data_IF_133277254545
#
_entry.id   IF_133277254545
#
_cell.length_a   1.000
_cell.length_b   1.000
_cell.length_c   1.000
_cell.angle_alpha   90.00
_cell.angle_beta   90.00
_cell.angle_gamma   90.00
#
_symmetry.space_group_name_H-M   'P 1'
#
loop_
_entity.id
_entity.type
_entity.pdbx_description
1 polymer ?
#
# COMPACT_ATOMS: atom_id res chain seq x y z
N UNK A 1 14.35 21.45 49.83
CA UNK A 1 14.64 19.77 49.31
C UNK A 1 13.02 19.89 48.07
N UNK A 2 13.02 20.02 47.20
CA UNK A 2 12.44 19.55 46.04
C UNK A 2 13.36 18.56 44.82
N UNK A 3 12.26 17.56 44.62
CA UNK A 3 13.06 16.93 43.43
C UNK A 3 11.67 15.37 43.02
N UNK A 4 11.05 16.20 42.21
CA UNK A 4 10.81 15.34 40.94
C UNK A 4 9.45 14.18 41.08
N UNK A 5 8.50 14.06 41.03
CA UNK A 5 7.74 13.36 40.70
C UNK A 5 7.83 12.96 38.80
N UNK A 6 7.83 11.80 38.89
CA UNK A 6 8.73 10.87 38.02
C UNK A 6 7.78 11.30 36.60
N UNK A 7 8.31 11.17 35.59
CA UNK A 7 8.13 11.55 34.12
C UNK A 7 8.24 10.01 33.58
N UNK A 8 7.74 8.98 34.06
CA UNK A 8 7.81 7.76 33.82
C UNK A 8 7.64 7.07 31.90
N UNK A 9 8.52 6.58 31.69
CA UNK A 9 8.31 5.76 30.36
C UNK A 9 7.50 4.61 30.32
N UNK A 10 6.30 4.03 29.66
CA UNK A 10 5.21 3.24 29.71
C UNK A 10 6.08 1.96 28.82
N UNK A 11 6.69 1.42 29.37
CA UNK A 11 7.11 -0.23 29.00
C UNK A 11 6.65 -1.48 29.36
N UNK A 12 5.81 -2.37 28.44
CA UNK A 12 5.26 -3.13 27.91
C UNK A 12 6.17 -4.87 27.75
N UNK A 13 6.67 -5.34 28.05
CA UNK A 13 7.10 -6.82 27.67
C UNK A 13 6.23 -7.84 27.34
N UNK A 14 6.22 -8.08 25.91
CA UNK A 14 5.43 -9.92 25.35
C UNK A 14 6.57 -10.57 25.15
N UNK A 15 6.50 -12.14 24.73
CA UNK A 15 7.05 -12.74 25.21
C UNK A 15 7.96 -13.11 23.30
N UNK A 16 7.42 -12.12 22.28
CA UNK A 16 8.09 -12.14 21.10
C UNK A 16 8.10 -10.62 20.90
N UNK A 17 7.20 -9.63 20.62
CA UNK A 17 7.38 -8.13 20.78
C UNK A 17 7.49 -7.12 22.48
N UNK A 18 8.63 -5.83 22.05
CA UNK A 18 8.67 -5.43 23.20
C UNK A 18 8.31 -4.47 22.81
N UNK A 19 7.68 -3.28 23.41
CA UNK A 19 7.25 -1.96 22.75
C UNK A 19 7.55 -1.04 24.46
N UNK A 20 8.53 0.31 23.59
CA UNK A 20 8.98 1.08 24.27
C UNK A 20 7.99 2.91 23.89
N UNK A 21 7.95 3.10 24.51
CA UNK A 21 6.87 4.60 24.45
C UNK A 21 7.18 5.59 25.49
N UNK A 22 6.86 6.73 25.18
CA UNK A 22 7.34 8.19 25.83
C UNK A 22 6.84 9.03 25.04
N UNK A 23 6.67 10.77 25.64
CA UNK A 23 6.75 11.71 25.40
C UNK A 23 8.23 11.92 24.84
N UNK A 24 8.01 12.70 23.61
CA UNK A 24 9.47 12.91 22.56
C UNK A 24 9.17 14.58 22.52
N UNK A 25 8.45 15.24 22.95
CA UNK A 25 7.95 16.65 22.41
C UNK A 25 9.05 17.73 23.03
N UNK A 26 9.79 17.07 24.32
CA UNK A 26 10.92 17.36 25.17
C UNK A 26 12.43 16.96 24.60
N UNK A 27 12.73 18.04 24.63
CA UNK A 27 14.72 16.98 24.75
C UNK A 27 15.54 16.31 26.04
N UNK A 28 14.23 16.60 26.72
CA UNK A 28 14.53 15.90 28.36
C UNK A 28 13.55 13.87 27.55
N UNK A 29 12.27 14.35 27.25
CA UNK A 29 11.43 13.45 26.73
C UNK A 29 12.11 12.36 25.67
N UNK A 30 12.70 12.98 25.07
CA UNK A 30 13.82 12.23 23.79
C UNK A 30 14.88 11.67 24.40
N UNK A 31 15.74 12.30 25.14
CA UNK A 31 16.97 11.22 25.70
C UNK A 31 16.47 10.50 26.84
N UNK A 32 14.96 10.64 27.46
CA UNK A 32 14.65 9.29 28.57
C UNK A 32 14.19 8.27 27.52
N UNK A 33 13.96 8.48 25.89
CA UNK A 33 13.48 6.92 25.23
C UNK A 33 14.86 6.51 24.74
N UNK A 34 15.45 7.40 24.49
CA UNK A 34 16.60 6.42 24.18
C UNK A 34 17.97 6.25 25.38
N UNK A 35 17.37 6.37 26.67
CA UNK A 35 18.27 6.06 27.97
C UNK A 35 17.23 4.80 27.85
N UNK A 36 16.02 4.09 27.79
CA UNK A 36 15.61 3.26 28.23
C UNK A 36 15.88 2.20 27.07
N UNK A 37 15.77 2.60 25.72
CA UNK A 37 16.40 1.74 24.84
C UNK A 37 17.87 1.21 24.85
N UNK A 38 18.62 2.41 25.35
CA UNK A 38 20.46 1.78 26.12
C UNK A 38 20.30 0.34 27.30
N UNK A 39 19.10 0.76 28.11
CA UNK A 39 18.98 -0.39 29.34
C UNK A 39 18.32 -1.60 28.54
N UNK A 40 17.78 -1.47 28.03
CA UNK A 40 16.85 -2.56 26.92
C UNK A 40 17.84 -3.45 25.99
N UNK A 41 18.62 -2.38 25.86
CA UNK A 41 19.80 -3.06 24.49
C UNK A 41 20.95 -4.13 25.93
N UNK A 42 21.30 -3.11 26.93
CA UNK A 42 22.37 -3.85 27.82
C UNK A 42 21.59 -5.01 28.68
N UNK A 43 20.28 -5.45 28.61
CA UNK A 43 19.69 -6.45 29.43
C UNK A 43 19.71 -7.59 28.36
N UNK A 44 19.32 -7.01 26.92
CA UNK A 44 18.70 -8.01 25.64
C UNK A 44 20.25 -8.86 25.79
N UNK A 45 21.29 -7.93 26.10
CA UNK A 45 23.16 -8.68 25.68
C UNK A 45 23.38 -9.57 26.90
N UNK A 46 22.89 -9.13 28.36
CA UNK A 46 23.16 -9.97 29.53
C UNK A 46 22.26 -11.46 29.34
N UNK A 47 21.08 -11.25 29.00
CA UNK A 47 19.82 -12.52 29.18
C UNK A 47 20.37 -12.92 27.62
N UNK A 48 21.01 -12.94 26.66
CA UNK A 48 21.19 -13.34 25.47
C UNK A 48 20.11 -13.67 24.48
N UNK A 49 19.04 -12.51 24.76
CA UNK A 49 18.18 -12.23 23.91
C UNK A 49 17.76 -11.01 22.99
N UNK A 50 19.10 -11.08 22.25
CA UNK A 50 19.47 -9.97 21.01
C UNK A 50 17.89 -9.43 20.19
N UNK A 51 18.01 -8.44 20.28
CA UNK A 51 16.73 -7.93 19.27
C UNK A 51 17.15 -7.88 18.09
N UNK A 52 16.20 -8.24 16.59
CA UNK A 52 16.63 -8.41 15.43
C UNK A 52 16.42 -6.54 15.53
N UNK A 53 17.51 -6.47 15.28
CA UNK A 53 17.48 -4.78 15.19
C UNK A 53 16.45 -4.16 13.41
N UNK A 54 16.90 -4.80 12.75
CA UNK A 54 16.68 -5.00 11.28
C UNK A 54 15.10 -4.53 11.48
N UNK A 55 14.30 -5.48 12.30
CA UNK A 55 12.92 -5.47 12.37
C UNK A 55 12.17 -4.46 13.31
N UNK A 56 13.07 -3.79 14.15
CA UNK A 56 12.95 -2.86 15.25
C UNK A 56 12.36 -1.28 14.53
N UNK A 57 11.18 -0.99 14.88
CA UNK A 57 10.87 0.25 13.82
C UNK A 57 10.07 1.30 15.17
N UNK A 58 10.21 2.27 14.06
CA UNK A 58 10.21 3.64 15.59
C UNK A 58 8.58 4.13 14.47
N UNK A 59 7.91 4.26 15.80
CA UNK A 59 6.80 4.75 15.02
C UNK A 59 6.28 6.00 15.57
N UNK A 60 6.16 7.22 14.89
CA UNK A 60 6.21 8.72 15.69
C UNK A 60 4.79 8.98 15.29
N UNK A 61 4.00 9.06 16.50
CA UNK A 61 3.05 9.14 16.63
C UNK A 61 2.75 11.09 16.57
N UNK A 62 1.27 11.37 16.24
CA UNK A 62 0.89 12.78 16.05
C UNK A 62 1.83 13.83 15.37
N UNK A 63 1.27 14.67 14.45
CA UNK A 63 1.01 15.39 13.62
C UNK A 63 2.18 15.85 13.71
N UNK A 64 2.56 16.66 14.92
CA UNK A 64 3.45 18.06 15.29
C UNK A 64 5.00 17.03 16.05
N UNK A 65 5.09 15.99 15.41
CA UNK A 65 6.31 15.04 15.77
C UNK A 65 7.67 15.85 15.50
N UNK A 66 8.77 15.86 16.05
CA UNK A 66 10.22 16.42 15.64
C UNK A 66 10.28 15.21 15.00
N UNK A 67 10.17 14.02 15.33
CA UNK A 67 10.85 12.54 14.11
C UNK A 67 12.13 12.70 15.04
N UNK A 68 12.20 12.35 16.42
CA UNK A 68 14.02 12.54 16.56
C UNK A 68 14.58 10.96 16.74
N UNK A 69 15.32 10.57 15.96
CA UNK A 69 16.29 9.48 15.55
C UNK A 69 16.53 8.88 16.95
N UNK A 70 16.64 7.17 16.94
CA UNK A 70 17.11 6.50 17.95
C UNK A 70 18.66 5.51 17.85
N UNK A 71 18.89 5.17 18.27
CA UNK A 71 20.38 4.15 18.43
C UNK A 71 19.70 2.74 19.30
N UNK A 72 19.88 1.75 18.89
CA UNK A 72 19.68 0.54 19.19
C UNK A 72 20.95 0.17 19.09
N UNK A 73 22.16 0.30 19.91
CA UNK A 73 23.99 0.05 19.99
C UNK A 73 24.07 1.21 18.90
N UNK A 74 24.93 0.09 18.12
CA UNK A 74 25.67 0.80 17.56
C UNK A 74 24.43 1.09 15.49
N UNK A 75 23.42 0.54 15.68
CA UNK A 75 22.20 0.95 14.49
C UNK A 75 21.19 1.95 14.92
N UNK A 76 21.12 2.39 13.98
CA UNK A 76 19.80 3.51 13.60
C UNK A 76 18.28 2.57 13.70
N UNK A 77 17.63 2.96 14.17
CA UNK A 77 16.06 1.92 14.34
C UNK A 77 15.33 3.11 12.91
N UNK A 78 14.82 2.04 12.28
CA UNK A 78 14.22 3.05 10.92
C UNK A 78 12.64 3.27 11.56
N UNK A 79 12.19 4.85 10.87
CA UNK A 79 11.21 5.22 11.00
C UNK A 79 9.94 4.30 10.31
N UNK A 80 8.73 4.32 10.56
CA UNK A 80 7.61 3.53 10.03
C UNK A 80 6.28 4.68 10.21
N UNK A 81 5.54 4.58 8.96
CA UNK A 81 4.40 5.23 9.09
C UNK A 81 2.94 4.18 9.43
N UNK A 82 3.36 3.12 9.37
CA UNK A 82 2.37 2.33 9.72
C UNK A 82 2.80 0.98 10.64
N UNK A 83 2.62 0.24 11.58
CA UNK A 83 3.44 -1.06 12.14
C UNK A 83 1.87 -1.81 12.41
N UNK A 84 2.41 -3.07 12.39
CA UNK A 84 0.75 -3.99 12.80
C UNK A 84 0.95 -4.99 13.87
N UNK A 85 0.14 -4.97 14.87
CA UNK A 85 0.59 -4.88 16.35
C UNK A 85 -0.44 -6.10 16.75
N UNK A 86 -0.49 -7.51 16.84
CA UNK A 86 -1.89 -8.35 16.89
C UNK A 86 -2.51 -8.11 15.99
N UNK A 87 -2.39 -8.07 14.96
CA UNK A 87 -3.43 -7.96 13.79
C UNK A 87 -4.43 -6.54 13.39
N UNK A 88 -3.61 -5.74 14.49
CA UNK A 88 -4.33 -3.87 14.49
C UNK A 88 -2.88 -3.16 13.70
N UNK A 89 -3.08 -2.75 12.56
CA UNK A 89 -2.77 -2.16 12.33
C UNK A 89 -2.35 -0.51 12.80
N UNK A 90 -1.12 -0.05 13.55
CA UNK A 90 -1.49 1.69 13.77
C UNK A 90 -0.29 2.09 13.11
N UNK A 91 -1.64 3.26 12.53
CA UNK A 91 -0.78 4.58 12.13
C UNK A 91 -0.32 5.55 12.77
N UNK A 92 0.90 6.36 11.93
CA UNK A 92 1.62 7.22 12.54
C UNK A 92 0.46 8.73 13.01
N UNK A 93 -0.66 8.88 12.55
CA UNK A 93 -2.16 9.36 12.59
C UNK A 93 -3.08 9.34 13.40
N UNK A 94 -3.02 8.36 14.22
CA UNK A 94 -3.96 7.30 14.90
C UNK A 94 -5.16 6.91 14.43
N UNK A 95 -5.08 7.02 13.16
CA UNK A 95 -6.20 6.92 11.94
C UNK A 95 -6.71 5.59 12.11
N UNK A 96 -7.86 4.60 12.47
CA UNK A 96 -8.44 3.75 12.16
C UNK A 96 -8.74 3.61 11.24
N UNK A 97 -9.65 4.34 10.10
CA UNK A 97 -10.05 4.24 8.97
C UNK A 97 -9.39 2.67 8.21
N UNK A 98 -8.01 3.03 8.17
CA UNK A 98 -7.46 1.74 7.42
C UNK A 98 -7.61 -0.02 8.09
N UNK A 99 -7.61 0.14 9.35
CA UNK A 99 -7.76 -0.95 10.35
C UNK A 99 -9.87 -1.11 9.90
N UNK A 100 -10.40 -0.68 10.07
CA UNK A 100 -11.52 -0.80 9.66
C UNK A 100 -12.25 -1.35 8.58
N UNK A 101 -11.41 -0.49 7.61
CA UNK A 101 -11.73 -0.85 5.97
C UNK A 101 -10.92 -2.25 6.03
N UNK A 102 -9.82 -2.63 6.60
CA UNK A 102 -9.33 -3.86 6.69
C UNK A 102 -10.25 -4.86 7.65
N UNK A 103 -10.72 -4.66 8.35
CA UNK A 103 -11.54 -5.44 9.37
C UNK A 103 -12.84 -5.90 8.56
N UNK A 104 -13.49 -4.62 7.71
CA UNK A 104 -14.72 -5.07 6.96
C UNK A 104 -14.35 -5.75 5.79
N UNK A 105 -13.31 -5.49 5.45
CA UNK A 105 -13.00 -6.59 4.24
C UNK A 105 -12.49 -8.16 4.87
N UNK A 106 -12.10 -8.15 5.69
CA UNK A 106 -12.18 -9.60 6.40
C UNK A 106 -13.28 -10.93 6.64
N UNK A 107 -14.05 -9.56 7.45
CA UNK A 107 -15.33 -10.24 8.06
C UNK A 107 -16.13 -10.75 7.19
N UNK A 108 -15.95 -9.87 5.69
CA UNK A 108 -16.96 -9.89 4.54
C UNK A 108 -16.43 -11.30 3.95
N UNK A 109 -15.49 -11.45 3.86
CA UNK A 109 -14.51 -12.82 3.66
C UNK A 109 -14.92 -13.90 4.83
N UNK A 110 -15.45 -13.80 5.42
CA UNK A 110 -15.26 -14.83 6.43
C UNK A 110 -16.63 -14.77 6.40
N UNK A 111 -18.19 -13.98 6.28
CA UNK A 111 -19.37 -13.94 6.34
C UNK A 111 -19.76 -14.66 5.30
N UNK A 112 -18.99 -14.61 4.25
CA UNK A 112 -19.43 -15.08 2.83
C UNK A 112 -20.02 -13.81 2.00
N UNK A 113 -20.12 -12.78 2.55
CA UNK A 113 -20.80 -11.47 2.02
C UNK A 113 -19.92 -10.88 1.04
N UNK A 114 -19.96 -11.48 -0.41
CA UNK A 114 -18.75 -11.00 -0.95
C UNK A 114 -18.73 -9.30 -0.96
N UNK A 115 -17.50 -8.78 -1.48
CA UNK A 115 -17.53 -7.44 -1.73
C UNK A 115 -17.51 -7.21 -3.09
N UNK A 116 -18.38 -6.12 -3.65
CA UNK A 116 -18.65 -6.19 -5.48
C UNK A 116 -17.06 -5.30 -5.45
N UNK A 117 -17.13 -5.52 -6.97
CA UNK A 117 -15.67 -5.04 -7.41
C UNK A 117 -15.72 -4.05 -6.78
N UNK A 118 -14.26 -3.61 -7.54
CA UNK A 118 -13.91 -1.73 -7.54
C UNK A 118 -12.88 -1.43 -8.44
N UNK A 119 -13.32 -1.11 -9.45
CA UNK A 119 -12.32 -1.13 -10.70
C UNK A 119 -11.90 0.71 -10.98
N UNK A 120 -9.76 0.49 -11.04
CA UNK A 120 -9.60 1.67 -11.75
C UNK A 120 -8.80 1.33 -13.11
N UNK A 121 -8.99 1.74 -14.16
CA UNK A 121 -8.00 2.12 -15.21
C UNK A 121 -6.92 3.43 -15.23
N UNK A 122 -5.95 2.79 -16.09
CA UNK A 122 -5.09 3.88 -16.13
C UNK A 122 -3.82 3.86 -17.17
N UNK A 123 -3.88 4.45 -18.32
CA UNK A 123 -4.23 6.32 -18.19
C UNK A 123 -5.47 5.97 -18.76
N UNK A 124 -6.58 6.98 -18.20
CA UNK A 124 -7.75 7.57 -18.40
C UNK A 124 -8.45 7.83 -19.61
N UNK A 125 -6.54 8.21 -20.30
CA UNK A 125 -6.72 8.54 -22.16
C UNK A 125 -5.61 8.14 -22.33
N UNK A 126 -5.22 8.44 -23.46
CA UNK A 126 -3.41 8.47 -24.19
C UNK A 126 -4.12 8.92 -25.86
N UNK A 127 -3.05 9.52 -26.05
CA UNK A 127 -3.01 9.62 -27.53
C UNK A 127 -1.52 9.03 -27.82
N UNK A 128 -1.16 8.26 -29.04
CA UNK A 128 -0.16 7.17 -29.48
C UNK A 128 0.18 7.63 -31.18
N UNK A 129 1.46 7.72 -31.55
CA UNK A 129 1.97 7.75 -32.63
C UNK A 129 1.38 6.15 -33.44
N UNK A 130 1.39 6.07 -34.73
CA UNK A 130 1.68 4.88 -35.39
C UNK A 130 2.87 4.23 -35.03
N UNK A 131 3.03 2.60 -35.12
CA UNK A 131 4.35 2.20 -34.50
C UNK A 131 4.52 2.48 -33.44
N UNK A 132 4.35 3.01 -32.59
CA UNK A 132 4.48 2.62 -31.43
C UNK A 132 3.98 1.74 -30.16
N UNK A 133 4.06 1.45 -28.90
CA UNK A 133 3.49 0.40 -28.26
C UNK A 133 2.77 1.45 -27.33
N UNK A 134 1.50 0.77 -27.04
CA UNK A 134 0.27 1.08 -25.69
C UNK A 134 -0.01 0.40 -25.33
N UNK A 135 -0.21 0.36 -23.44
CA UNK A 135 -0.39 0.00 -22.90
C UNK A 135 -1.59 0.56 -21.64
N UNK A 136 -2.76 -0.30 -21.32
CA UNK A 136 -3.83 -0.01 -20.67
C UNK A 136 -4.08 -1.00 -19.70
N UNK A 137 -3.88 -0.43 -18.59
CA UNK A 137 -3.54 -1.15 -17.27
C UNK A 137 -5.06 -1.14 -16.53
N UNK A 138 -5.85 -1.91 -15.63
CA UNK A 138 -6.54 -2.33 -14.66
C UNK A 138 -6.16 -2.86 -13.38
N UNK A 139 -6.70 -2.02 -12.43
CA UNK A 139 -6.76 -2.81 -11.44
C UNK A 139 -8.30 -2.85 -10.71
N UNK A 140 -8.01 -4.32 -10.20
CA UNK A 140 -9.67 -4.16 -9.60
C UNK A 140 -9.42 -5.32 -7.61
N UNK A 141 -10.00 -4.64 -7.31
CA UNK A 141 -10.34 -5.08 -6.01
C UNK A 141 -11.94 -5.52 -5.67
N UNK A 142 -11.91 -6.43 -5.11
CA UNK A 142 -13.48 -7.49 -4.32
C UNK A 142 -13.47 -8.60 -3.50
N UNK A 143 -13.92 -8.98 -2.96
CA UNK A 143 -14.36 -10.21 -2.45
C UNK A 143 -15.60 -11.77 -2.93
N UNK A 144 -15.00 -12.42 -3.97
CA UNK A 144 -14.17 -12.97 -4.22
C UNK A 144 -12.96 -12.29 -5.02
N UNK A 145 -11.57 -11.80 -5.13
CA UNK A 145 -10.70 -11.67 -6.40
C UNK A 145 -11.43 -11.37 -7.50
N UNK A 146 -11.76 -10.22 -8.21
CA UNK A 146 -12.81 -9.92 -9.73
C UNK A 146 -11.73 -10.91 -10.89
N UNK A 147 -12.77 -11.41 -11.23
CA UNK A 147 -12.08 -11.80 -12.61
C UNK A 147 -12.04 -10.52 -13.84
N UNK A 148 -11.38 -10.43 -14.83
CA UNK A 148 -11.06 -9.60 -15.23
C UNK A 148 -11.56 -9.14 -16.76
N UNK A 149 -12.04 -8.83 -17.76
CA UNK A 149 -12.29 -8.90 -18.78
C UNK A 149 -11.48 -7.61 -19.62
N UNK A 150 -12.23 -7.80 -21.24
CA UNK A 150 -11.83 -6.23 -21.89
C UNK A 150 -12.47 -6.44 -22.91
N UNK A 151 -13.40 -5.09 -23.37
CA UNK A 151 -14.24 -5.15 -24.45
C UNK A 151 -13.12 -3.50 -24.96
N UNK A 152 -13.05 -3.59 -26.41
CA UNK A 152 -13.16 -2.18 -27.48
C UNK A 152 -14.13 -2.29 -27.90
N UNK A 153 -14.94 -0.95 -27.74
CA UNK A 153 -16.12 -0.48 -28.27
C UNK A 153 -17.14 -1.19 -28.48
N UNK A 154 -17.16 -2.03 -26.56
CA UNK A 154 -18.38 -3.01 -26.25
C UNK A 154 -17.90 -4.11 -26.65
N UNK A 155 -17.07 -4.38 -27.63
CA UNK A 155 -17.03 -6.09 -28.75
C UNK A 155 -15.56 -6.86 -27.50
N UNK A 156 -15.95 -7.79 -26.86
CA UNK A 156 -14.80 -8.99 -26.47
C UNK A 156 -13.60 -8.73 -27.29
N UNK A 157 -12.34 -8.06 -27.06
CA UNK A 157 -11.17 -8.32 -27.36
C UNK A 157 -10.41 -9.63 -27.40
N UNK A 158 -10.77 -11.05 -26.66
CA UNK A 158 -10.21 -12.34 -26.61
C UNK A 158 -10.15 -12.72 -27.46
N UNK A 159 -11.46 -12.68 -28.88
CA UNK A 159 -10.93 -13.57 -30.09
C UNK A 159 -10.24 -12.56 -30.74
N UNK A 160 -9.88 -11.20 -30.40
CA UNK A 160 -9.34 -10.46 -31.67
C UNK A 160 -7.29 -10.39 -31.14
N UNK A 161 -7.36 -11.30 -29.62
CA UNK A 161 -5.65 -11.52 -29.29
C UNK A 161 -4.61 -11.51 -30.58
N UNK A 162 -3.25 -11.56 -30.91
CA UNK A 162 -2.61 -11.68 -31.67
C UNK A 162 -1.06 -11.54 -30.72
N UNK A 163 -0.03 -11.40 -32.22
CA UNK A 163 1.24 -11.07 -31.81
C UNK A 163 1.09 -9.75 -31.26
N UNK A 164 0.17 -9.35 -32.00
CA UNK A 164 0.44 -7.06 -31.62
C UNK A 164 -0.58 -7.05 -30.87
N UNK A 165 -1.75 -7.52 -30.19
CA UNK A 165 -2.54 -7.13 -29.11
C UNK A 165 -2.52 -8.39 -28.01
N UNK A 166 -2.24 -8.22 -26.69
CA UNK A 166 -1.79 -9.67 -26.07
C UNK A 166 -2.45 -8.76 -24.33
N UNK A 167 -3.62 -9.61 -23.97
CA UNK A 167 -3.51 -9.70 -22.24
C UNK A 167 -2.11 -10.38 -21.63
N UNK A 168 -1.59 -8.69 -20.96
CA UNK A 168 -0.50 -9.49 -20.17
C UNK A 168 -0.93 -9.20 -18.50
N UNK A 169 -0.27 -9.31 -17.55
CA UNK A 169 -0.24 -9.40 -15.73
C UNK A 169 -1.74 -9.92 -15.48
N UNK A 170 -2.16 -11.69 -16.22
CA UNK A 170 -3.05 -12.11 -15.92
C UNK A 170 -4.09 -11.56 -16.19
N UNK A 171 -4.03 -11.05 -17.58
CA UNK A 171 -5.70 -10.01 -17.95
C UNK A 171 -5.82 -8.97 -17.31
N UNK A 172 -4.63 -8.12 -16.17
CA UNK A 172 -5.23 -6.73 -15.80
C UNK A 172 -4.53 -5.89 -17.14
N UNK A 173 -3.94 -5.93 -17.86
CA UNK A 173 -2.99 -5.04 -19.00
C UNK A 173 -3.27 -5.55 -20.20
N UNK A 174 -3.80 -4.47 -20.97
CA UNK A 174 -3.65 -4.63 -22.55
C UNK A 174 -2.58 -3.84 -22.61
N UNK A 175 -1.74 -4.55 -23.99
CA UNK A 175 -0.64 -4.60 -24.51
C UNK A 175 -0.83 -4.07 -25.75
N UNK A 176 -0.67 -3.40 -26.77
CA UNK A 176 -0.36 -3.12 -28.35
C UNK A 176 1.08 -2.39 -28.43
N UNK A 177 1.61 -3.65 -29.26
CA UNK A 177 2.95 -3.53 -30.05
C UNK A 177 1.96 -3.00 -31.39
N UNK A 178 3.36 -1.72 -32.03
CA UNK A 178 3.30 -1.67 -33.18
C UNK A 178 1.75 -1.29 -33.72
N UNK A 179 1.34 0.23 -32.68
CA UNK A 179 -0.19 0.88 -33.00
C UNK A 179 -0.39 1.45 -34.00
N UNK A 180 -1.56 1.50 -34.72
CA UNK A 180 -2.10 1.19 -35.81
C UNK A 180 -3.16 2.24 -35.27
N UNK A 181 -4.23 2.68 -36.51
CA UNK A 181 -5.18 4.18 -36.97
C UNK A 181 -6.31 3.27 -36.47
N UNK A 182 -6.78 1.88 -36.64
CA UNK A 182 -7.93 0.80 -36.21
C UNK A 182 -7.76 0.57 -34.94
N UNK A 183 -6.57 0.80 -34.25
CA UNK A 183 -6.34 0.39 -32.60
C UNK A 183 -7.10 1.96 -31.89
N UNK A 184 -7.32 2.67 -32.22
CA UNK A 184 -8.25 3.79 -31.66
C UNK A 184 -9.41 3.35 -31.17
N UNK A 185 -10.23 3.59 -30.10
CA UNK A 185 -11.29 3.38 -29.59
C UNK A 185 -11.43 3.42 -27.71
N UNK A 186 -12.69 2.99 -27.51
CA UNK A 186 -12.93 3.05 -26.14
C UNK A 186 -12.59 1.48 -25.73
N UNK A 187 -11.32 1.82 -24.44
CA UNK A 187 -11.44 0.11 -24.27
C UNK A 187 -11.30 -0.27 -22.36
N UNK A 188 -12.68 -0.83 -22.27
CA UNK A 188 -13.21 -1.29 -21.18
C UNK A 188 -13.02 -2.43 -20.66
N UNK A 189 -12.48 -1.92 -19.24
CA UNK A 189 -12.12 -3.44 -17.95
C UNK A 189 -13.08 -3.32 -17.78
N UNK A 190 -13.97 -4.70 -17.53
CA UNK A 190 -14.84 -5.02 -16.44
C UNK A 190 -14.39 -5.85 -15.59
N UNK A 191 -14.63 -5.97 -14.09
CA UNK A 191 -14.14 -6.49 -13.16
C UNK A 191 -15.52 -7.38 -12.83
N UNK A 192 -15.43 -8.59 -12.48
CA UNK A 192 -16.81 -9.45 -11.87
C UNK A 192 -16.24 -10.33 -10.90
N UNK A 193 -17.14 -10.66 -9.64
CA UNK A 193 -17.38 -11.54 -8.83
C UNK A 193 -18.50 -11.89 -8.79
N UNK A 194 -18.77 -12.48 -7.65
CA UNK A 194 -20.12 -13.10 -6.95
C UNK A 194 -21.14 -12.21 -6.42
N UNK A 195 -20.55 -10.83 -5.87
CA UNK A 195 -20.81 -10.39 -5.33
C UNK A 195 -21.49 -8.89 -5.84
N UNK A 196 -20.95 -8.60 -7.31
CA UNK A 196 -21.53 -7.32 -8.36
C UNK A 196 -20.55 -7.37 -9.50
N UNK A 197 -20.38 -6.62 -10.23
CA UNK A 197 -19.68 -6.02 -11.56
C UNK A 197 -19.43 -4.80 -11.37
N UNK A 198 -17.95 -4.17 -11.79
CA UNK A 198 -17.58 -2.74 -12.16
C UNK A 198 -16.91 -2.70 -13.20
N UNK A 199 -17.35 -1.60 -13.57
CA UNK A 199 -16.12 -1.38 -14.82
C UNK A 199 -15.87 0.20 -15.35
N UNK A 200 -14.85 0.77 -16.27
CA UNK A 200 -14.25 1.66 -16.15
C UNK A 200 -12.95 1.51 -17.14
N UNK A 201 -13.10 2.83 -18.48
CA UNK A 201 -12.82 3.12 -19.57
C UNK A 201 -11.59 4.03 -19.81
N UNK A 202 -10.64 3.47 -20.43
CA UNK A 202 -9.55 4.07 -20.83
C UNK A 202 -10.13 4.04 -22.77
N UNK A 203 -9.34 5.29 -22.73
CA UNK A 203 -9.48 6.15 -24.40
C UNK A 203 -8.30 6.24 -25.19
N UNK A 204 -7.81 5.27 -25.95
CA UNK A 204 -6.44 5.55 -27.04
C UNK A 204 -6.71 6.20 -28.08
N UNK A 205 -6.20 6.87 -28.67
CA UNK A 205 -5.81 7.68 -29.49
C UNK A 205 -5.01 7.68 -30.38
N UNK A 206 -5.05 7.55 -31.94
CA UNK A 206 -3.92 6.73 -33.13
C UNK A 206 -3.93 7.91 -33.80
N UNK A 207 -2.90 8.98 -33.87
CA UNK A 207 -2.73 10.09 -34.48
C UNK A 207 -1.18 10.58 -34.83
N UNK A 208 -0.92 10.90 -36.12
CA UNK A 208 0.36 11.65 -36.41
C UNK A 208 0.78 12.44 -36.03
N UNK A 209 1.85 12.87 -35.41
CA UNK A 209 2.23 13.99 -34.82
C UNK A 209 2.38 15.29 -35.98
N UNK A 210 2.46 15.14 -37.37
CA UNK A 210 2.83 15.45 -38.62
C UNK A 210 1.44 16.35 -39.23
N UNK A 211 0.31 16.30 -38.67
CA UNK A 211 -0.95 16.84 -39.47
C UNK A 211 -1.74 17.90 -37.91
N UNK A 212 -0.67 18.27 -37.20
CA UNK A 212 -1.22 19.71 -36.50
C UNK A 212 0.27 20.53 -36.83
N UNK A 213 -0.54 21.33 -38.38
CA UNK A 213 -0.78 22.41 -39.27
C UNK A 213 -1.65 22.85 -39.78
#
# INVERSE_FOLDING_TARGET
MAANRGKSCAFSRFADDTKLGGMADTPGGHAAIQRELDRLEKWTGRNLMKFNKVKCKVLHLRKNNSMHQYMLGATQVESSLAEKDLEVLMDTRLNMSEQCAHMVKNANGILGTGVPPVIRVYPESQAREPGVTASLRCHAEGIPNPQLGWLKNGIDIAPKLSKQLTLQANGSEVHISNVRYEDTGAYTCIAKNEAGVDEDISSLFVEDSARKT
#
